data_IF_185069280920
#
_entry.id   IF_185069280920
#
_cell.length_a   1.000
_cell.length_b   1.000
_cell.length_c   1.000
_cell.angle_alpha   90.00
_cell.angle_beta   90.00
_cell.angle_gamma   90.00
#
_symmetry.space_group_name_H-M   'P 1'
#
loop_
_entity.id
_entity.type
_entity.pdbx_description
1 polymer ?
#
# COMPACT_ATOMS: atom_id res chain seq x y z
N UNK A 1 -51.38 -43.09 -12.21
CA UNK A 1 -50.57 -43.34 -11.11
C UNK A 1 -50.17 -42.26 -10.25
N UNK A 2 -51.27 -41.56 -9.15
CA UNK A 2 -50.27 -40.96 -8.59
C UNK A 2 -49.26 -41.48 -7.42
N UNK A 3 -48.35 -40.94 -7.53
CA UNK A 3 -47.26 -41.20 -6.30
C UNK A 3 -47.52 -41.02 -5.23
N UNK A 4 -47.61 -41.73 -3.99
CA UNK A 4 -47.67 -41.50 -2.88
C UNK A 4 -46.14 -41.04 -2.36
N UNK A 5 -45.54 -39.82 -2.21
CA UNK A 5 -44.25 -39.88 -1.76
C UNK A 5 -44.62 -40.69 -0.06
N UNK A 6 -43.64 -41.18 0.47
CA UNK A 6 -43.53 -41.72 1.63
C UNK A 6 -43.29 -40.42 2.56
N UNK A 7 -43.36 -40.95 3.99
CA UNK A 7 -43.00 -39.88 5.07
C UNK A 7 -41.67 -39.87 4.97
N UNK A 8 -40.61 -41.16 4.82
CA UNK A 8 -39.91 -41.16 4.75
C UNK A 8 -38.95 -40.78 3.24
N UNK A 9 -39.23 -40.55 2.46
CA UNK A 9 -38.58 -40.14 1.31
C UNK A 9 -38.54 -38.71 1.34
N UNK A 10 -39.81 -37.76 2.67
CA UNK A 10 -40.19 -36.26 2.69
C UNK A 10 -38.34 -36.45 3.26
N UNK A 11 -38.41 -36.94 4.52
CA UNK A 11 -37.62 -37.20 5.50
C UNK A 11 -35.85 -37.47 4.86
N UNK A 12 -35.60 -38.00 4.20
CA UNK A 12 -34.48 -38.26 3.07
C UNK A 12 -34.06 -37.20 2.51
N UNK A 13 -35.21 -36.54 1.62
CA UNK A 13 -34.77 -35.19 1.24
C UNK A 13 -34.48 -34.20 1.61
N UNK A 14 -35.49 -33.72 3.21
CA UNK A 14 -34.68 -32.43 4.11
C UNK A 14 -33.60 -32.65 4.62
N UNK A 15 -32.80 -33.61 5.08
CA UNK A 15 -31.74 -34.55 5.58
C UNK A 15 -30.54 -34.06 4.51
N UNK A 16 -30.78 -34.31 3.28
CA UNK A 16 -30.19 -33.93 2.29
C UNK A 16 -29.99 -32.48 1.83
N UNK A 17 -30.72 -31.95 1.75
CA UNK A 17 -31.02 -30.17 1.95
C UNK A 17 -30.60 -29.54 2.60
N UNK A 18 -30.63 -29.92 4.04
CA UNK A 18 -30.13 -29.40 5.24
C UNK A 18 -28.42 -29.53 5.23
N UNK A 19 -28.05 -31.10 4.99
CA UNK A 19 -26.34 -31.03 4.89
C UNK A 19 -25.80 -30.15 3.99
N UNK A 20 -26.58 -30.57 2.60
CA UNK A 20 -26.31 -29.11 1.21
C UNK A 20 -26.09 -27.58 2.07
N UNK A 21 -27.25 -27.12 2.48
CA UNK A 21 -26.95 -26.14 2.70
C UNK A 21 -25.64 -25.54 3.83
N UNK A 22 -26.22 -26.49 5.02
CA UNK A 22 -24.84 -26.48 6.22
C UNK A 22 -23.38 -26.07 5.18
N UNK A 23 -22.66 -26.97 4.46
CA UNK A 23 -21.86 -27.29 3.93
C UNK A 23 -21.95 -25.52 2.62
N UNK A 24 -22.69 -25.21 2.34
CA UNK A 24 -22.82 -24.32 0.92
C UNK A 24 -22.26 -23.14 1.80
N UNK A 25 -23.34 -22.67 3.27
CA UNK A 25 -22.97 -21.24 4.01
C UNK A 25 -21.72 -20.70 3.97
N UNK A 26 -21.29 -21.58 5.14
CA UNK A 26 -19.68 -20.97 5.28
C UNK A 26 -18.84 -21.32 3.97
N UNK A 27 -19.00 -21.94 2.76
CA UNK A 27 -18.15 -21.80 1.35
C UNK A 27 -18.30 -20.42 1.04
N UNK A 28 -20.36 -19.79 0.63
CA UNK A 28 -20.19 -18.82 0.22
C UNK A 28 -19.65 -17.11 1.08
N UNK A 29 -19.88 -17.91 2.60
CA UNK A 29 -19.35 -16.80 3.58
C UNK A 29 -17.55 -16.30 3.05
N UNK A 30 -16.51 -17.57 2.84
CA UNK A 30 -14.85 -17.24 2.80
C UNK A 30 -15.13 -16.65 1.25
N UNK A 31 -15.70 -17.10 0.27
CA UNK A 31 -15.58 -16.74 -0.87
C UNK A 31 -15.82 -14.95 -0.85
N UNK A 32 -17.11 -14.47 -0.09
CA UNK A 32 -17.47 -13.04 -0.01
C UNK A 32 -16.29 -12.56 0.61
N UNK A 33 -15.72 -13.26 1.51
CA UNK A 33 -14.81 -12.47 2.67
C UNK A 33 -13.23 -12.20 1.40
N UNK A 34 -12.64 -13.16 0.38
CA UNK A 34 -11.84 -13.62 -0.20
C UNK A 34 -11.98 -12.15 -1.21
N UNK A 35 -13.74 -12.05 -2.09
CA UNK A 35 -13.82 -11.29 -2.80
C UNK A 35 -13.60 -9.87 -2.32
N UNK A 36 -13.75 -9.42 -1.06
CA UNK A 36 -13.77 -8.03 -0.69
C UNK A 36 -11.96 -7.85 -0.30
N UNK A 37 -11.22 -8.95 -0.01
CA UNK A 37 -10.12 -8.69 0.05
C UNK A 37 -9.28 -8.45 -1.65
N UNK A 38 -10.15 -8.79 -2.28
CA UNK A 38 -9.44 -8.76 -3.25
C UNK A 38 -9.82 -7.22 -4.33
N UNK A 39 -10.57 -6.80 -3.67
CA UNK A 39 -11.39 -5.67 -4.74
C UNK A 39 -10.76 -4.38 -3.75
N UNK A 40 -10.13 -4.80 -1.95
CA UNK A 40 -9.05 -3.76 -1.70
C UNK A 40 -8.21 -3.61 -2.50
N UNK A 41 -7.54 -4.68 -2.57
CA UNK A 41 -6.32 -4.79 -3.35
C UNK A 41 -6.14 -4.28 -4.97
N UNK A 42 -7.30 -4.37 -5.80
CA UNK A 42 -7.72 -3.29 -6.44
C UNK A 42 -7.73 -1.95 -6.60
N UNK A 43 -8.23 -1.35 -5.51
CA UNK A 43 -8.78 -0.17 -5.11
C UNK A 43 -6.75 0.08 -4.75
N UNK A 44 -5.98 -0.38 -3.89
CA UNK A 44 -4.85 -0.06 -3.94
C UNK A 44 -3.98 0.12 -5.58
N UNK A 45 -4.31 -0.71 -6.72
CA UNK A 45 -3.42 -0.90 -7.49
C UNK A 45 -4.03 0.76 -8.65
N UNK A 46 -5.58 0.72 -8.50
CA UNK A 46 -6.21 1.77 -9.12
C UNK A 46 -5.56 2.99 -8.61
N UNK A 47 -5.50 3.27 -7.28
CA UNK A 47 -4.22 4.35 -6.30
C UNK A 47 -2.91 4.40 -6.77
N UNK A 48 -2.27 3.21 -7.14
CA UNK A 48 -1.03 3.24 -7.59
C UNK A 48 -1.33 3.51 -9.19
N UNK A 49 -1.84 3.20 -10.23
CA UNK A 49 -1.97 3.39 -11.22
C UNK A 49 -2.11 5.60 -11.72
N UNK A 50 -3.40 5.86 -10.33
CA UNK A 50 -2.82 7.19 -10.43
C UNK A 50 -1.78 7.87 -9.69
N UNK A 51 -1.09 7.47 -9.11
CA UNK A 51 0.12 7.82 -7.74
C UNK A 51 1.28 7.27 -9.87
N UNK A 52 1.52 6.83 -10.36
CA UNK A 52 2.32 6.64 -12.14
C UNK A 52 1.75 7.75 -12.73
N UNK A 53 0.34 7.59 -12.91
CA UNK A 53 -0.18 8.86 -13.92
C UNK A 53 0.30 10.46 -13.25
N UNK A 54 0.07 10.30 -12.14
CA UNK A 54 0.92 11.59 -11.36
C UNK A 54 1.78 12.34 -11.65
N UNK A 55 3.25 10.84 -11.60
CA UNK A 55 4.00 11.48 -11.45
C UNK A 55 4.62 11.51 -13.77
N UNK A 56 4.07 11.28 -14.16
CA UNK A 56 3.89 11.10 -15.48
C UNK A 56 3.92 12.27 -15.96
N UNK A 57 2.89 13.17 -15.10
CA UNK A 57 2.21 14.50 -15.95
C UNK A 57 2.94 15.25 -15.11
N UNK A 58 3.43 15.14 -14.12
CA UNK A 58 4.26 16.30 -13.08
C UNK A 58 5.77 15.65 -13.34
N UNK A 59 6.31 14.80 -13.00
CA UNK A 59 7.57 14.73 -12.99
C UNK A 59 7.82 14.75 -11.61
N UNK A 60 7.18 14.10 -10.79
CA UNK A 60 7.20 14.49 -9.32
C UNK A 60 5.92 13.19 -8.43
N UNK A 61 5.97 13.22 -7.36
CA UNK A 61 4.86 12.66 -6.14
C UNK A 61 4.14 13.87 -5.84
N UNK A 62 3.21 13.97 -5.27
CA UNK A 62 2.48 15.05 -4.73
C UNK A 62 3.29 15.05 -3.10
N UNK A 63 3.41 15.80 -2.55
CA UNK A 63 4.02 15.86 -1.23
C UNK A 63 2.76 15.74 -0.21
N UNK A 64 3.15 14.82 1.14
CA UNK A 64 2.53 14.38 2.24
C UNK A 64 1.63 15.10 2.95
N UNK A 65 2.06 16.48 2.71
CA UNK A 65 1.31 17.54 3.51
C UNK A 65 1.63 18.92 2.94
N UNK A 66 0.78 19.74 1.87
CA UNK A 66 0.97 20.70 0.87
C UNK A 66 -0.62 21.57 0.68
N UNK A 67 -0.28 22.91 -0.07
CA UNK A 67 -1.30 23.98 -0.13
C UNK A 67 -1.48 24.82 0.33
N UNK A 68 -2.33 25.26 0.82
CA UNK A 68 -2.01 27.47 1.29
C UNK A 68 -1.98 27.36 2.69
N UNK A 69 -1.44 28.61 3.02
CA UNK A 69 -1.17 28.78 3.82
C UNK A 69 -1.37 30.67 4.77
N UNK A 70 -1.09 30.48 5.74
CA UNK A 70 -1.11 32.22 6.35
C UNK A 70 -2.82 32.86 6.18
N UNK A 71 -3.53 32.02 6.31
CA UNK A 71 -5.12 32.80 6.33
C UNK A 71 -6.25 32.07 7.29
N UNK A 72 -7.02 32.44 7.72
CA UNK A 72 -8.21 31.34 8.26
C UNK A 72 -8.79 30.09 7.98
N UNK A 73 -8.95 29.46 8.35
CA UNK A 73 -9.83 28.03 8.23
C UNK A 73 -10.59 27.81 6.89
N UNK A 74 -11.29 28.68 6.80
CA UNK A 74 -12.44 28.99 5.59
C UNK A 74 -11.55 29.94 4.35
N UNK A 75 -10.52 30.26 4.26
CA UNK A 75 -9.75 31.08 3.34
C UNK A 75 -7.94 30.32 3.09
N UNK A 76 -8.10 29.38 3.76
CA UNK A 76 -6.69 28.42 3.87
C UNK A 76 -6.69 27.24 4.06
N UNK A 77 -5.89 25.92 3.47
CA UNK A 77 -6.10 24.64 4.18
C UNK A 77 -5.16 24.10 5.31
N UNK A 78 -4.74 25.13 5.71
CA UNK A 78 -2.91 24.92 6.69
C UNK A 78 -2.16 24.26 6.29
N UNK A 79 -1.99 24.36 4.96
CA UNK A 79 -1.10 23.12 4.22
C UNK A 79 -1.04 21.81 4.67
N UNK A 80 -2.40 21.85 5.07
CA UNK A 80 -2.85 20.28 5.65
C UNK A 80 -3.36 19.37 4.20
N UNK A 81 -3.27 19.73 2.85
CA UNK A 81 -3.69 18.51 1.85
C UNK A 81 -2.80 17.95 1.84
N UNK A 82 -3.34 16.48 1.47
CA UNK A 82 -2.61 14.81 1.26
C UNK A 82 -2.18 14.89 0.10
N UNK A 83 -1.92 13.36 -0.16
CA UNK A 83 -1.60 13.21 -2.08
C UNK A 83 -3.10 13.11 -2.85
N UNK A 84 -3.96 12.17 -1.91
CA UNK A 84 -5.57 11.55 -2.80
C UNK A 84 -5.89 12.62 -3.57
N UNK A 85 -5.29 14.30 -2.87
CA UNK A 85 -6.41 15.57 -3.62
C UNK A 85 -5.90 15.22 -5.17
N UNK A 86 -4.13 15.38 -5.19
CA UNK A 86 -3.64 15.46 -6.58
C UNK A 86 -3.70 14.56 -7.31
N UNK A 87 -4.14 13.38 -6.23
CA UNK A 87 -5.08 12.23 -7.73
C UNK A 87 -6.02 12.23 -7.81
N UNK A 88 -7.05 12.94 -7.51
CA UNK A 88 -8.45 13.37 -8.41
C UNK A 88 -8.55 13.18 -9.54
N UNK A 89 -7.82 13.85 -10.29
CA UNK A 89 -8.14 13.59 -11.69
C UNK A 89 -7.61 12.51 -12.20
N UNK A 90 -6.69 11.65 -11.61
CA UNK A 90 -6.15 9.97 -12.32
C UNK A 90 -7.04 9.38 -11.74
N UNK A 91 -8.32 9.18 -10.68
CA UNK A 91 -9.15 8.52 -10.27
C UNK A 91 -10.37 8.59 -11.12
N UNK A 92 -10.77 9.59 -12.35
CA UNK A 92 -11.92 9.66 -12.73
C UNK A 92 -12.45 10.30 -11.99
N UNK A 93 -12.22 11.58 -11.47
CA UNK A 93 -12.91 12.30 -10.29
C UNK A 93 -12.29 13.79 -10.94
N UNK A 94 -12.42 14.01 -12.32
CA UNK A 94 -11.91 15.69 -12.71
C UNK A 94 -12.98 16.69 -12.51
N UNK A 95 -14.20 16.67 -12.38
CA UNK A 95 -15.12 17.22 -12.17
C UNK A 95 -14.85 17.45 -10.11
N UNK A 96 -14.71 16.62 -9.65
CA UNK A 96 -14.27 17.55 -8.21
C UNK A 96 -13.13 17.47 -8.28
N UNK A 97 -11.97 17.66 -8.71
CA UNK A 97 -10.62 18.43 -9.13
C UNK A 97 -11.05 20.24 -9.23
N UNK A 98 -11.85 20.07 -10.26
CA UNK A 98 -12.01 21.15 -11.07
C UNK A 98 -12.62 22.28 -9.43
N UNK A 99 -13.60 22.01 -8.89
CA UNK A 99 -13.86 22.37 -8.02
C UNK A 99 -12.97 22.89 -6.77
N UNK A 100 -11.81 21.96 -6.25
CA UNK A 100 -11.02 22.12 -5.65
C UNK A 100 -10.15 23.11 -5.84
N UNK A 101 -9.68 23.06 -7.63
CA UNK A 101 -8.17 23.71 -8.09
C UNK A 101 -8.93 25.07 -8.66
N UNK A 102 -10.19 25.25 -8.57
CA UNK A 102 -10.32 26.69 -9.17
C UNK A 102 -11.69 27.34 -7.75
N UNK A 103 -11.49 29.02 -7.86
CA UNK A 103 -12.39 29.19 -6.99
C UNK A 103 -14.10 28.74 -6.90
N UNK A 104 -14.36 28.44 -5.96
CA UNK A 104 -15.88 27.72 -5.18
C UNK A 104 -16.53 28.63 -4.93
N UNK A 105 -17.99 28.66 -5.10
CA UNK A 105 -18.62 29.08 -4.17
C UNK A 105 -19.98 28.46 -4.01
N UNK A 106 -20.14 28.05 -2.83
CA UNK A 106 -20.83 27.41 -1.82
C UNK A 106 -22.42 27.64 -2.28
N UNK A 107 -23.15 26.48 -3.35
CA UNK A 107 -24.68 26.91 -3.57
C UNK A 107 -25.45 26.54 -2.42
N UNK A 108 -24.89 26.79 -1.48
CA UNK A 108 -25.76 26.42 -0.10
C UNK A 108 -26.22 27.85 0.76
N UNK A 109 -24.68 28.23 1.02
CA UNK A 109 -24.43 29.25 2.14
C UNK A 109 -23.83 30.67 1.11
N UNK A 110 -23.43 30.61 -0.52
CA UNK A 110 -23.20 31.75 -1.24
C UNK A 110 -21.44 31.84 -0.92
N UNK A 111 -21.20 31.39 0.21
CA UNK A 111 -19.59 31.56 0.94
C UNK A 111 -18.64 31.69 -0.84
N UNK A 112 -17.52 32.29 -0.77
CA UNK A 112 -16.61 31.92 -1.71
C UNK A 112 -15.26 31.58 -0.69
N UNK A 113 -14.70 30.75 -1.84
CA UNK A 113 -13.73 29.71 -1.16
C UNK A 113 -12.60 29.93 -1.57
N UNK A 114 -11.05 30.17 -1.58
CA UNK A 114 -10.39 30.32 -2.98
C UNK A 114 -9.76 29.13 -3.61
N UNK A 115 -9.13 29.16 -4.44
CA UNK A 115 -8.41 27.48 -5.06
C UNK A 115 -7.96 26.67 -4.08
N UNK A 116 -7.93 25.54 -3.94
CA UNK A 116 -7.56 24.81 -3.18
C UNK A 116 -7.97 24.64 -2.06
N UNK A 117 -9.30 24.89 -1.61
CA UNK A 117 -10.61 25.19 -0.91
C UNK A 117 -9.43 25.21 0.90
N UNK A 118 -10.39 25.49 1.77
CA UNK A 118 -10.29 25.83 2.89
C UNK A 118 -9.49 24.93 3.71
N UNK A 119 -9.16 24.90 5.34
CA UNK A 119 -8.56 23.23 6.09
C UNK A 119 -9.18 22.57 5.64
N UNK A 120 -9.01 20.91 6.02
CA UNK A 120 -10.14 19.57 5.66
C UNK A 120 -10.63 19.38 6.70
N UNK A 121 -11.03 20.27 8.26
CA UNK A 121 -11.78 20.28 8.96
C UNK A 121 -12.69 21.28 9.39
N UNK A 122 -12.57 22.16 7.94
CA UNK A 122 -13.77 23.14 7.49
C UNK A 122 -15.17 22.00 7.84
N UNK A 123 -16.45 23.15 7.63
CA UNK A 123 -17.41 22.11 7.67
C UNK A 123 -17.62 21.78 6.10
N UNK A 124 -18.00 20.89 5.95
CA UNK A 124 -18.64 20.06 4.49
C UNK A 124 -19.73 20.18 4.13
N UNK A 125 -20.20 20.74 4.88
CA UNK A 125 -22.08 21.19 4.63
C UNK A 125 -22.02 22.20 3.68
N UNK A 126 -20.63 23.45 3.81
CA UNK A 126 -20.24 24.64 3.47
C UNK A 126 -19.69 24.16 1.94
N UNK A 127 -18.49 23.33 2.27
CA UNK A 127 -17.87 22.79 1.12
C UNK A 127 -17.98 21.84 0.90
N UNK A 128 -18.62 21.47 -0.38
CA UNK A 128 -19.13 20.13 -0.77
C UNK A 128 -18.00 18.75 -0.90
N UNK A 129 -17.01 19.52 -1.61
CA UNK A 129 -15.51 18.88 -2.12
C UNK A 129 -15.35 17.92 -1.03
N UNK A 130 -15.03 18.39 0.08
CA UNK A 130 -14.28 17.48 1.19
C UNK A 130 -16.13 16.25 1.64
N UNK A 131 -17.10 16.42 1.31
CA UNK A 131 -18.09 15.56 1.46
C UNK A 131 -18.27 14.77 0.44
N UNK A 132 -17.45 14.71 -0.31
CA UNK A 132 -17.47 14.14 -2.57
C UNK A 132 -16.65 12.73 -2.52
N UNK A 133 -16.16 11.89 -1.44
CA UNK A 133 -15.34 10.57 -1.55
C UNK A 133 -15.64 9.87 -2.58
N UNK A 134 -15.17 8.91 -3.42
CA UNK A 134 -15.10 7.99 -4.19
C UNK A 134 -15.32 6.84 -3.62
N UNK A 135 -15.72 6.01 -4.19
CA UNK A 135 -15.73 4.46 -3.78
C UNK A 135 -14.45 3.59 -3.67
N UNK A 136 -13.73 4.00 -4.70
CA UNK A 136 -11.89 3.68 -4.77
C UNK A 136 -10.91 4.22 -3.47
N UNK A 137 -11.67 4.84 -2.52
CA UNK A 137 -11.07 5.48 -1.24
C UNK A 137 -11.50 4.75 -0.35
N UNK A 138 -12.74 3.37 -0.75
CA UNK A 138 -13.34 2.87 0.37
C UNK A 138 -12.87 1.26 0.55
N UNK A 139 -12.77 0.78 1.26
CA UNK A 139 -12.35 -1.00 1.57
C UNK A 139 -13.48 -1.89 1.42
N UNK A 140 -14.06 -2.48 1.12
CA UNK A 140 -15.66 -3.02 1.10
C UNK A 140 -15.65 -3.94 2.71
N UNK A 141 -14.55 -4.19 3.10
CA UNK A 141 -14.34 -5.25 4.32
C UNK A 141 -14.53 -4.46 5.92
N UNK A 142 -13.92 -2.85 5.49
CA UNK A 142 -14.58 -2.15 6.52
C UNK A 142 -15.87 -1.50 6.75
N UNK A 143 -16.17 -1.52 5.70
CA UNK A 143 -17.77 -1.51 5.62
C UNK A 143 -18.76 -2.18 6.17
N UNK A 144 -18.83 -3.48 6.81
CA UNK A 144 -19.70 -4.08 6.90
C UNK A 144 -20.02 -3.87 8.28
N UNK A 145 -18.83 -3.43 9.33
CA UNK A 145 -19.27 -3.32 10.73
C UNK A 145 -20.12 -1.86 11.12
N UNK A 146 -20.43 -1.58 10.30
CA UNK A 146 -21.49 0.09 10.42
C UNK A 146 -22.92 -1.34 11.05
N UNK A 147 -23.42 -0.42 11.71
CA UNK A 147 -24.55 -1.28 12.47
C UNK A 147 -25.77 -0.74 11.80
N UNK A 148 -26.30 -1.76 11.33
CA UNK A 148 -27.58 -1.99 11.04
C UNK A 148 -27.92 -0.73 10.12
N UNK A 149 -28.05 -0.70 8.86
CA UNK A 149 -29.02 -0.13 7.69
C UNK A 149 -29.38 -0.93 7.40
N UNK A 150 -31.26 -1.74 7.04
CA UNK A 150 -31.39 -2.86 6.43
C UNK A 150 -31.06 -3.13 5.58
N UNK A 151 -30.50 -4.16 5.57
CA UNK A 151 -29.88 -5.46 4.11
C UNK A 151 -31.25 -4.77 2.60
N UNK A 152 -30.32 -3.80 2.33
CA UNK A 152 -31.02 -3.72 0.92
C UNK A 152 -30.10 -4.74 -0.28
N UNK A 153 -30.03 -5.53 -1.05
CA UNK A 153 -30.20 -6.30 -2.11
C UNK A 153 -28.57 -5.50 -2.63
N UNK A 154 -27.62 -6.56 -2.95
CA UNK A 154 -26.59 -5.43 -3.73
C UNK A 154 -26.68 -4.77 -4.86
N UNK A 155 -27.14 -3.83 -4.68
CA UNK A 155 -27.38 -3.00 -5.92
C UNK A 155 -26.20 -3.11 -6.98
N UNK A 156 -25.97 -3.32 -7.59
CA UNK A 156 -25.41 -3.13 -9.05
C UNK A 156 -24.86 -1.48 -8.99
N UNK A 157 -24.35 -1.28 -8.52
CA UNK A 157 -24.15 0.54 -8.35
C UNK A 157 -22.89 0.74 -9.04
N UNK A 158 -23.86 1.19 -10.41
CA UNK A 158 -23.44 2.06 -11.73
C UNK A 158 -23.76 3.16 -11.52
N UNK A 159 -24.03 4.00 -10.53
CA UNK A 159 -23.52 5.48 -10.35
C UNK A 159 -23.66 5.89 -8.56
N UNK A 160 -23.17 6.63 -8.68
CA UNK A 160 -21.77 7.40 -7.63
C UNK A 160 -22.57 8.02 -6.16
N UNK A 161 -24.01 7.49 -5.73
CA UNK A 161 -24.18 8.17 -4.51
C UNK A 161 -23.71 7.81 -3.29
N UNK A 162 -23.40 8.20 -1.83
CA UNK A 162 -23.09 8.04 -1.16
C UNK A 162 -24.65 8.28 0.04
N UNK A 163 -24.55 7.31 0.70
CA UNK A 163 -26.07 7.61 1.87
C UNK A 163 -26.03 8.61 2.53
N UNK A 164 -27.20 9.71 2.91
CA UNK A 164 -26.92 11.10 3.31
C UNK A 164 -26.63 10.65 4.84
N UNK A 165 -25.55 11.51 5.42
CA UNK A 165 -25.14 11.59 6.57
C UNK A 165 -26.20 11.97 7.28
N UNK A 166 -26.46 11.44 8.48
CA UNK A 166 -27.68 11.84 9.34
C UNK A 166 -27.93 13.09 10.37
N UNK A 167 -28.86 13.66 10.07
CA UNK A 167 -28.62 15.00 10.91
C UNK A 167 -27.90 14.77 12.23
N UNK A 168 -26.68 16.00 12.45
CA UNK A 168 -26.46 16.50 14.20
C UNK A 168 -25.05 15.47 14.01
N UNK A 169 -24.10 15.52 13.05
CA UNK A 169 -22.99 14.85 12.61
C UNK A 169 -22.13 15.92 12.42
N UNK A 170 -21.36 16.66 13.72
CA UNK A 170 -20.13 17.67 13.62
C UNK A 170 -18.76 16.80 13.60
N UNK A 171 -18.60 16.25 12.31
CA UNK A 171 -17.15 16.78 12.42
C UNK A 171 -16.72 16.15 10.86
N UNK A 172 -16.61 17.05 9.95
CA UNK A 172 -15.77 17.05 8.99
C UNK A 172 -15.19 15.82 7.79
N UNK A 173 -15.90 15.84 6.55
CA UNK A 173 -15.32 14.93 5.62
C UNK A 173 -15.14 13.32 5.48
N UNK A 174 -15.19 12.77 4.38
CA UNK A 174 -16.16 11.12 4.24
C UNK A 174 -14.13 10.84 4.54
N UNK A 175 -14.99 9.48 4.72
CA UNK A 175 -13.64 8.53 5.46
C UNK A 175 -12.68 7.79 4.27
N UNK A 176 -11.68 7.36 4.31
CA UNK A 176 -10.99 6.99 3.49
C UNK A 176 -9.64 5.86 4.05
N UNK A 177 -9.79 4.61 3.34
CA UNK A 177 -9.12 3.51 4.08
C UNK A 177 -7.93 3.34 3.39
N UNK A 178 -7.20 4.08 2.64
CA UNK A 178 -5.58 4.21 2.37
C UNK A 178 -4.95 5.33 2.51
N UNK A 179 -4.15 4.48 2.90
CA UNK A 179 -2.81 5.62 3.41
C UNK A 179 -1.56 5.81 3.16
N UNK A 180 -0.72 7.07 2.80
CA UNK A 180 0.70 7.19 3.15
C UNK A 180 1.67 6.85 3.50
N UNK A 181 2.75 6.02 2.72
CA UNK A 181 3.97 5.90 3.86
C UNK A 181 4.84 7.08 3.91
N UNK A 182 5.13 7.45 5.45
CA UNK A 182 5.93 8.38 5.89
C UNK A 182 7.17 7.94 5.92
N UNK A 183 7.37 6.50 5.98
CA UNK A 183 8.36 5.43 6.70
C UNK A 183 8.67 5.62 7.85
N UNK A 184 9.73 5.48 8.28
CA UNK A 184 10.22 4.99 9.89
C UNK A 184 10.82 5.95 11.00
N UNK A 185 10.97 7.09 10.51
CA UNK A 185 11.06 8.54 11.37
C UNK A 185 9.92 8.33 12.32
N UNK A 186 10.50 8.72 13.80
CA UNK A 186 9.38 8.99 15.19
C UNK A 186 9.57 10.08 15.53
N UNK A 187 10.15 11.17 14.93
CA UNK A 187 10.24 12.55 15.45
C UNK A 187 9.64 13.54 15.16
N UNK A 188 8.45 14.28 15.70
CA UNK A 188 7.85 15.73 14.68
C UNK A 188 7.27 14.96 13.13
N UNK A 189 7.19 13.99 12.95
CA UNK A 189 7.11 13.45 11.86
C UNK A 189 5.36 13.92 11.37
N UNK A 190 4.50 14.48 11.75
CA UNK A 190 3.45 14.81 11.44
C UNK A 190 3.12 16.24 11.25
N UNK A 191 3.72 16.97 11.62
CA UNK A 191 3.40 18.70 11.57
C UNK A 191 4.10 18.97 9.37
N UNK A 192 3.46 20.47 9.70
CA UNK A 192 4.08 20.95 7.89
C UNK A 192 5.38 21.55 8.43
N UNK A 193 6.48 21.64 7.81
CA UNK A 193 7.73 22.15 8.03
C UNK A 193 7.65 23.69 7.00
N UNK A 194 8.20 24.22 8.39
CA UNK A 194 8.25 25.61 8.27
C UNK A 194 9.47 25.69 7.51
N UNK A 195 9.85 26.34 6.47
CA UNK A 195 11.19 26.33 4.76
C UNK A 195 12.03 27.26 5.96
N UNK A 196 11.68 28.22 6.81
CA UNK A 196 12.55 28.91 7.69
C UNK A 196 13.13 28.38 8.66
N UNK A 197 12.53 27.47 8.87
CA UNK A 197 13.17 26.81 10.38
C UNK A 197 14.30 25.92 10.67
N UNK A 198 15.68 26.01 10.25
CA UNK A 198 16.69 25.01 9.73
C UNK A 198 16.97 24.20 10.31
N UNK A 199 16.33 23.96 11.88
CA UNK A 199 15.98 22.72 12.51
C UNK A 199 15.06 21.96 12.17
N UNK A 200 14.05 22.19 11.57
CA UNK A 200 13.20 21.68 11.37
C UNK A 200 13.62 20.87 10.05
N UNK A 201 14.11 21.80 9.03
CA UNK A 201 14.50 21.07 7.50
C UNK A 201 15.09 20.33 7.93
N UNK A 202 16.13 19.70 9.00
CA UNK A 202 17.37 18.89 9.35
C UNK A 202 16.55 17.97 9.86
N UNK A 203 16.03 18.22 10.59
CA UNK A 203 15.28 17.04 11.24
C UNK A 203 14.30 16.22 10.42
N UNK A 204 13.49 16.88 9.42
CA UNK A 204 12.97 15.92 8.21
C UNK A 204 13.84 15.96 7.67
N UNK A 205 14.94 16.00 6.74
CA UNK A 205 16.28 15.49 5.98
C UNK A 205 16.47 13.98 6.30
N UNK A 206 16.62 14.32 7.83
CA UNK A 206 16.78 12.82 8.66
C UNK A 206 15.91 11.69 8.74
N UNK A 207 14.85 12.24 9.35
CA UNK A 207 14.26 11.57 9.61
C UNK A 207 12.75 10.86 9.03
N UNK A 208 12.06 11.63 8.03
CA UNK A 208 11.14 11.62 6.75
C UNK A 208 12.17 10.74 5.71
N UNK A 209 11.62 9.28 5.65
CA UNK A 209 12.31 8.56 5.02
C UNK A 209 11.60 7.92 3.90
N UNK A 210 10.05 8.03 3.90
CA UNK A 210 8.79 7.78 3.29
C UNK A 210 9.11 8.18 1.40
N UNK A 211 8.30 7.55 1.20
CA UNK A 211 7.88 7.75 -0.68
C UNK A 211 7.05 9.46 -0.36
N UNK A 212 6.34 9.65 0.83
CA UNK A 212 5.54 10.86 0.95
C UNK A 212 6.36 11.27 2.25
N UNK A 213 6.16 12.56 2.29
CA UNK A 213 6.85 13.74 3.78
C UNK A 213 6.37 14.65 3.41
N UNK A 214 6.21 15.60 4.66
CA UNK A 214 5.69 16.68 4.89
C UNK A 214 6.18 18.09 3.73
N UNK A 215 5.67 18.74 2.91
CA UNK A 215 5.62 19.80 1.79
C UNK A 215 7.07 19.29 0.98
N UNK A 216 7.56 18.37 0.76
CA UNK A 216 8.56 17.84 0.29
C UNK A 216 8.03 16.63 -1.25
N UNK A 217 8.51 17.36 -2.24
CA UNK A 217 8.07 16.82 -3.76
C UNK A 217 8.98 15.76 -4.10
N UNK A 218 8.80 14.82 -3.93
CA UNK A 218 9.81 13.44 -4.02
C UNK A 218 9.66 13.11 -5.63
N UNK A 219 10.72 12.78 -6.28
CA UNK A 219 10.66 11.84 -7.87
C UNK A 219 11.18 10.44 -7.51
N UNK A 220 10.86 9.41 -8.73
CA UNK A 220 10.95 7.97 -8.90
C UNK A 220 12.77 7.65 -8.32
N UNK A 221 13.13 8.92 -9.35
CA UNK A 221 14.44 8.92 -8.93
C UNK A 221 15.23 8.81 -7.63
N UNK A 222 14.33 9.39 -6.62
CA UNK A 222 14.88 9.87 -5.40
C UNK A 222 15.08 8.68 -4.59
N UNK A 223 14.30 7.65 -5.02
CA UNK A 223 14.12 6.22 -4.45
C UNK A 223 15.20 5.11 -4.82
N UNK A 224 15.99 5.62 -3.81
CA UNK A 224 17.95 4.69 -4.16
C UNK A 224 17.38 3.32 -3.72
N UNK A 225 16.36 3.22 -3.15
CA UNK A 225 16.08 1.20 -2.68
C UNK A 225 15.81 0.52 -3.39
N UNK A 226 14.88 1.54 -4.71
CA UNK A 226 14.34 0.92 -5.86
C UNK A 226 12.65 0.93 -5.48
N UNK A 227 11.84 1.05 -6.70
CA UNK A 227 10.32 1.49 -6.80
C UNK A 227 9.70 0.12 -6.34
N UNK A 228 10.53 -1.26 -6.61
CA UNK A 228 10.00 -2.53 -6.06
C UNK A 228 10.09 -2.93 -4.41
N UNK A 229 11.16 -2.37 -3.67
CA UNK A 229 11.12 -2.53 -2.50
C UNK A 229 10.45 -1.28 -1.73
N UNK A 230 10.61 -0.10 -2.03
CA UNK A 230 9.75 0.88 -1.38
C UNK A 230 8.09 1.17 -1.10
N UNK A 231 7.71 0.75 -0.23
CA UNK A 231 6.02 0.83 0.04
C UNK A 231 5.55 3.16 -0.19
N UNK A 232 4.72 2.93 -0.63
CA UNK A 232 3.74 3.87 -1.17
C UNK A 232 2.52 4.54 -0.75
N UNK A 233 2.15 3.23 -0.29
CA UNK A 233 0.63 3.51 0.50
C UNK A 233 0.14 1.75 1.26
N UNK A 234 -0.62 2.16 1.75
CA UNK A 234 -1.42 0.93 2.27
C UNK A 234 -2.58 1.19 3.01
N UNK A 235 -2.87 0.31 4.03
CA UNK A 235 -4.69 0.04 4.16
C UNK A 235 -4.15 0.69 5.82
N UNK A 236 -5.42 1.07 6.05
CA UNK A 236 -6.27 1.82 7.32
C UNK A 236 -7.69 1.41 7.64
N UNK A 237 -8.01 0.63 8.94
CA UNK A 237 -9.46 0.84 9.30
C UNK A 237 -9.40 2.13 9.37
N UNK A 238 -11.22 2.32 8.89
CA UNK A 238 -11.61 3.84 9.63
C UNK A 238 -13.09 3.45 9.64
N UNK A 239 -13.05 3.75 10.97
CA UNK A 239 -14.58 3.46 12.17
C UNK A 239 -15.19 4.26 11.74
N UNK A 240 -16.33 3.84 12.28
CA UNK A 240 -17.90 5.11 11.77
C UNK A 240 -17.49 5.63 13.15
N UNK A 241 -18.80 6.36 12.74
CA UNK A 241 -18.88 7.92 13.96
C UNK A 241 -19.23 7.34 15.57
N UNK A 242 -19.39 5.82 16.05
CA UNK A 242 -20.15 6.11 16.93
C UNK A 242 -19.62 5.15 18.30
N UNK A 243 -18.40 5.10 18.39
CA UNK A 243 -17.42 4.48 19.33
C UNK A 243 -16.10 5.82 19.73
N UNK A 244 -15.79 6.37 19.99
CA UNK A 244 -14.39 6.72 20.75
C UNK A 244 -12.93 6.01 20.78
N UNK A 245 -13.50 4.86 21.90
CA UNK A 245 -12.67 3.74 22.00
C UNK A 245 -12.79 2.76 20.35
N UNK A 246 -12.86 3.10 19.14
CA UNK A 246 -12.59 2.76 18.44
C UNK A 246 -11.78 3.50 17.21
N UNK A 247 -11.82 4.58 17.42
CA UNK A 247 -10.43 5.98 16.89
C UNK A 247 -9.33 5.03 16.76
N UNK A 248 -8.80 4.28 17.35
CA UNK A 248 -7.51 3.15 17.25
C UNK A 248 -6.47 4.18 17.24
N UNK A 249 -6.41 5.76 18.14
CA UNK A 249 -5.64 6.32 18.22
C UNK A 249 -5.14 6.69 19.78
N UNK A 250 -4.21 6.02 20.42
CA UNK A 250 -3.93 6.38 21.86
C UNK A 250 -3.65 7.72 22.14
N UNK A 251 -3.44 8.66 23.11
CA UNK A 251 -2.67 9.78 23.13
C UNK A 251 -2.12 9.96 24.50
N UNK A 252 -1.26 11.06 24.53
CA UNK A 252 -0.47 11.37 25.59
C UNK A 252 0.62 10.68 26.01
N UNK A 253 1.41 9.89 25.45
CA UNK A 253 2.74 8.70 25.25
C UNK A 253 3.56 9.18 25.43
N UNK A 254 4.01 9.83 26.41
CA UNK A 254 5.25 10.42 26.46
C UNK A 254 6.39 9.14 26.32
N UNK A 255 7.54 10.02 25.76
CA UNK A 255 8.86 9.43 25.08
C UNK A 255 8.58 8.77 24.26
N UNK A 256 7.12 8.65 23.37
CA UNK A 256 7.01 7.75 22.69
C UNK A 256 8.05 7.73 21.31
N UNK A 257 8.54 8.87 20.86
CA UNK A 257 9.78 8.68 19.76
C UNK A 257 10.54 8.13 20.03
N UNK A 258 11.30 8.09 20.70
CA UNK A 258 12.66 7.60 21.68
C UNK A 258 11.46 5.90 21.86
N UNK A 259 10.81 5.77 21.88
CA UNK A 259 10.16 4.34 22.30
C UNK A 259 9.37 4.09 21.94
N UNK A 260 8.99 3.42 20.79
CA UNK A 260 7.62 3.28 19.94
C UNK A 260 6.79 2.07 20.62
N UNK A 261 8.11 0.88 20.99
CA UNK A 261 7.03 -0.29 21.99
C UNK A 261 6.07 0.51 23.21
N UNK A 262 6.62 1.61 23.58
CA UNK A 262 5.33 1.75 24.74
C UNK A 262 3.84 1.94 23.79
N UNK A 263 3.79 2.03 23.07
CA UNK A 263 2.25 1.99 21.96
C UNK A 263 1.96 0.49 22.08
N UNK A 264 2.67 -0.23 21.84
CA UNK A 264 2.23 -1.82 21.64
C UNK A 264 1.73 -1.85 22.96
N UNK A 265 1.90 -1.27 24.35
CA UNK A 265 1.74 -1.51 25.83
C UNK A 265 0.02 -0.52 26.19
N UNK A 266 -0.22 0.19 25.27
CA UNK A 266 -1.52 0.89 25.61
C UNK A 266 -3.28 -0.09 24.93
N UNK A 267 -2.91 -0.94 23.82
CA UNK A 267 -3.82 -1.94 23.86
C UNK A 267 -4.19 -2.63 24.71
N UNK A 268 -3.97 -2.81 25.78
CA UNK A 268 -4.13 -3.54 26.87
C UNK A 268 -4.77 -2.70 28.22
N UNK A 269 -4.72 -1.50 28.22
CA UNK A 269 -4.66 -0.77 28.97
C UNK A 269 -5.69 0.37 29.19
N UNK A 270 -6.77 0.72 30.41
CA UNK A 270 -8.24 1.70 30.33
C UNK A 270 -7.84 2.93 30.14
N UNK A 271 -6.16 3.32 29.59
CA UNK A 271 -5.62 4.69 30.04
C UNK A 271 -5.25 5.31 28.43
N UNK A 272 -6.50 5.80 27.29
CA UNK A 272 -6.23 6.37 25.91
C UNK A 272 -7.19 7.55 26.69
N UNK A 273 -7.22 8.47 26.58
CA UNK A 273 -7.98 9.69 26.39
C UNK A 273 -8.10 9.69 24.84
N UNK A 274 -9.17 9.42 24.01
CA UNK A 274 -9.19 9.22 22.71
C UNK A 274 -9.42 10.80 21.74
N UNK A 275 -8.04 10.98 21.20
CA UNK A 275 -8.92 12.25 20.22
C UNK A 275 -9.62 12.30 19.45
N UNK A 276 -10.78 13.46 19.20
CA UNK A 276 -12.06 13.26 18.81
C UNK A 276 -11.73 13.30 17.25
N UNK A 277 -10.61 12.82 16.41
CA UNK A 277 -9.91 12.42 15.22
C UNK A 277 -9.56 11.10 14.78
N UNK A 278 -10.01 10.49 13.84
CA UNK A 278 -9.90 9.37 13.79
C UNK A 278 -8.99 9.04 12.93
N UNK A 279 -8.42 7.89 12.39
CA UNK A 279 -7.76 7.17 10.93
C UNK A 279 -8.63 7.58 10.26
N UNK A 280 -8.11 7.91 9.02
CA UNK A 280 -8.87 7.70 7.32
C UNK A 280 -10.20 8.52 7.98
N UNK A 281 -10.26 9.84 9.16
CA UNK A 281 -11.71 10.35 8.99
C UNK A 281 -11.63 11.20 7.60
N UNK A 282 -10.50 11.58 6.89
CA UNK A 282 -10.48 12.56 6.38
C UNK A 282 -9.54 12.52 5.42
N UNK A 283 -10.16 12.13 4.19
CA UNK A 283 -9.49 11.98 3.23
C UNK A 283 -8.61 13.12 2.25
N UNK A 284 -9.11 14.47 2.07
CA UNK A 284 -8.43 15.51 1.93
C UNK A 284 -7.10 15.83 2.53
N UNK A 285 -6.92 15.77 4.54
CA UNK A 285 -6.37 15.35 4.54
C UNK A 285 -4.75 14.86 4.51
N UNK A 286 -3.39 15.52 4.91
CA UNK A 286 -2.36 14.57 4.56
C UNK A 286 -1.46 14.15 6.11
N UNK A 287 -2.53 14.79 6.95
CA UNK A 287 -1.47 14.41 8.43
C UNK A 287 -0.99 13.27 8.11
N UNK A 288 -0.05 12.65 9.03
CA UNK A 288 0.16 11.55 9.73
C UNK A 288 -0.71 10.49 10.24
N UNK A 289 -1.13 11.71 11.19
CA UNK A 289 -2.35 10.41 12.24
C UNK A 289 -3.08 10.49 11.97
N UNK A 290 -3.77 10.56 10.37
CA UNK A 290 -5.14 10.60 10.02
C UNK A 290 -4.99 9.85 8.22
N UNK A 291 -4.23 10.07 7.68
CA UNK A 291 -4.03 9.70 6.44
C UNK A 291 -2.62 9.19 5.82
N UNK A 292 -1.78 9.08 7.00
CA UNK A 292 -0.48 8.37 6.82
C UNK A 292 -0.34 7.00 7.68
N UNK A 293 0.97 6.41 7.53
CA UNK A 293 1.50 5.69 8.26
C UNK A 293 3.10 5.59 8.36
N UNK A 294 3.41 4.95 9.78
CA UNK A 294 4.80 4.57 9.16
C UNK A 294 5.55 2.79 9.45
N UNK A 295 6.63 2.62 9.35
CA UNK A 295 6.67 0.79 9.02
C UNK A 295 7.45 1.00 10.52
N UNK A 296 7.22 0.91 11.56
CA UNK A 296 7.47 1.22 12.77
C UNK A 296 7.16 -0.11 13.80
N UNK A 297 5.85 0.20 14.05
CA UNK A 297 5.24 -0.95 14.57
C UNK A 297 4.49 -1.94 13.68
N UNK A 298 4.56 -3.27 13.56
CA UNK A 298 3.96 -4.15 12.81
C UNK A 298 2.51 -3.95 12.27
N UNK A 299 1.93 -4.11 11.00
CA UNK A 299 0.51 -4.04 10.71
C UNK A 299 -0.13 -4.51 11.60
N UNK A 300 -1.62 -4.02 11.51
CA UNK A 300 -2.46 -3.89 12.80
C UNK A 300 -2.00 -3.69 14.60
N UNK A 301 -1.23 -2.88 14.76
CA UNK A 301 -0.38 -2.24 15.34
C UNK A 301 -1.61 -1.28 15.95
N UNK A 302 -1.71 -1.00 17.65
CA UNK A 302 -2.07 0.12 18.14
C UNK A 302 -1.32 1.82 16.84
N UNK A 303 -2.00 2.93 17.13
CA UNK A 303 -1.34 4.45 16.67
C UNK A 303 -1.56 4.84 17.66
N UNK A 304 -0.27 5.56 18.27
CA UNK A 304 -0.58 6.65 19.25
C UNK A 304 0.18 8.04 18.93
N UNK A 305 -0.01 8.84 19.81
CA UNK A 305 0.23 10.30 19.72
C UNK A 305 0.88 10.52 21.14
N UNK A 306 2.36 11.42 20.69
CA UNK A 306 2.96 11.70 21.90
C UNK A 306 1.95 12.47 22.72
N UNK A 307 2.52 12.93 23.66
CA UNK A 307 2.78 14.44 24.90
C UNK A 307 2.29 16.16 23.45
N UNK A 308 3.17 15.68 22.38
CA UNK A 308 3.05 17.00 21.25
C UNK A 308 1.81 16.48 20.59
N UNK A 309 0.87 15.48 20.33
CA UNK A 309 -0.74 15.33 19.81
C UNK A 309 -0.26 14.96 18.35
N UNK A 310 -0.40 15.22 17.56
CA UNK A 310 -0.43 15.00 16.01
C UNK A 310 0.51 15.33 15.65
N UNK A 311 1.36 15.92 16.16
CA UNK A 311 2.74 16.33 15.24
C UNK A 311 3.77 15.13 15.73
N UNK A 312 3.43 14.34 16.75
CA UNK A 312 4.27 13.28 16.69
C UNK A 312 3.53 11.98 17.42
N UNK A 313 3.32 11.37 16.23
CA UNK A 313 2.11 9.63 15.68
C UNK A 313 3.42 9.09 15.62
N UNK A 314 2.70 7.54 16.01
CA UNK A 314 3.76 6.31 16.10
C UNK A 314 2.08 5.65 15.13
N UNK A 315 2.19 6.33 13.76
CA UNK A 315 0.60 5.42 12.68
C UNK A 315 1.08 3.95 12.52
N UNK A 316 0.18 3.04 12.51
CA UNK A 316 0.48 1.66 11.86
C UNK A 316 -0.13 1.53 10.62
N UNK A 317 -0.08 0.63 10.02
CA UNK A 317 -1.12 0.33 8.91
C UNK A 317 -1.96 -0.85 9.53
N UNK A 318 -3.01 -1.02 8.82
CA UNK A 318 -3.98 -1.63 9.73
C UNK A 318 -5.37 -2.28 8.69
N UNK A 319 -5.91 -3.27 8.63
CA UNK A 319 -6.68 -3.78 8.29
C UNK A 319 -7.79 -4.41 8.39
N UNK A 320 -9.21 -5.06 8.15
CA UNK A 320 -9.67 -6.20 8.68
C UNK A 320 -9.47 -7.65 8.26
N UNK A 321 -8.44 -7.81 7.34
CA UNK A 321 -8.10 -8.57 6.38
C UNK A 321 -7.31 -9.82 7.80
N UNK A 322 -7.59 -11.45 7.35
CA UNK A 322 -6.96 -11.70 8.39
C UNK A 322 -5.52 -11.64 8.10
N UNK A 323 -4.48 -11.41 9.25
CA UNK A 323 -3.64 -11.54 9.65
C UNK A 323 -2.59 -10.96 9.07
N UNK A 324 -2.59 -9.42 8.31
CA UNK A 324 -1.89 -8.84 7.86
C UNK A 324 -2.74 -7.63 6.79
N UNK A 325 -1.45 -6.62 5.85
CA UNK A 325 -2.45 -5.31 5.27
C UNK A 325 -1.93 -5.66 3.61
N UNK A 326 -2.94 -5.17 3.21
CA UNK A 326 -2.16 -4.82 1.85
C UNK A 326 -1.20 -3.44 1.59
N UNK A 327 -0.39 -3.74 0.75
CA UNK A 327 0.80 -2.92 0.65
C UNK A 327 0.79 -2.53 -0.54
N UNK A 328 0.67 -1.19 -1.32
CA UNK A 328 1.21 -1.12 -2.44
C UNK A 328 2.55 -0.24 -2.69
N UNK A 329 3.75 -0.86 -3.25
CA UNK A 329 4.83 -0.61 -3.79
C UNK A 329 4.85 0.46 -5.15
N UNK A 330 6.04 1.19 -4.73
CA UNK A 330 6.37 2.27 -5.58
C UNK A 330 6.08 1.92 -7.34
N UNK A 331 6.20 0.65 -7.75
CA UNK A 331 6.50 -0.20 -8.86
C UNK A 331 4.91 -0.40 -9.39
N UNK A 332 3.83 -0.12 -8.61
CA UNK A 332 2.64 -0.26 -8.88
C UNK A 332 1.98 -1.68 -8.38
N UNK A 333 2.99 -2.66 -7.72
CA UNK A 333 2.14 -3.86 -7.32
C UNK A 333 1.64 -3.89 -6.20
N UNK A 334 0.54 -4.32 -5.81
CA UNK A 334 0.47 -4.71 -4.42
C UNK A 334 0.68 -6.49 -3.73
N UNK A 335 1.01 -6.20 -2.83
CA UNK A 335 1.33 -7.16 -2.10
C UNK A 335 0.67 -7.19 -0.29
N UNK A 336 0.58 -8.35 0.11
CA UNK A 336 0.37 -8.78 1.32
C UNK A 336 1.16 -8.53 2.06
N UNK A 337 0.95 -8.06 3.31
CA UNK A 337 2.12 -8.04 4.33
C UNK A 337 1.46 -8.80 5.99
N UNK A 338 2.08 -9.58 6.23
CA UNK A 338 1.86 -9.94 7.56
C UNK A 338 1.99 -9.41 8.80
N UNK A 339 0.98 -9.88 9.93
CA UNK A 339 1.41 -9.11 10.59
C UNK A 339 2.34 -9.75 11.60
N UNK A 340 3.35 -10.51 11.43
CA UNK A 340 4.50 -11.60 12.03
C UNK A 340 5.70 -11.14 11.14
N UNK A 341 5.69 -9.87 10.32
CA UNK A 341 6.67 -9.24 9.71
C UNK A 341 7.67 -8.86 10.67
N UNK A 342 9.15 -9.08 9.99
CA UNK A 342 10.44 -8.68 11.19
C UNK A 342 9.85 -6.94 11.17
N UNK A 343 10.06 -6.47 12.73
CA UNK A 343 9.89 -5.03 13.01
C UNK A 343 11.09 -4.49 13.69
N UNK A 344 11.96 -5.40 13.55
CA UNK A 344 13.23 -5.28 14.33
C UNK A 344 12.99 -5.11 15.72
N UNK A 345 13.75 -4.08 16.46
CA UNK A 345 13.68 -3.33 17.52
C UNK A 345 12.59 -2.66 17.81
N UNK A 346 11.36 -2.36 17.80
CA UNK A 346 10.68 -1.36 18.34
C UNK A 346 10.60 -0.27 19.68
N UNK A 347 11.49 -0.77 20.51
CA UNK A 347 12.07 -0.47 21.79
C UNK A 347 13.09 0.80 20.96
N UNK A 348 13.88 1.02 20.25
CA UNK A 348 14.26 1.80 19.82
C UNK A 348 14.19 3.55 19.37
N UNK A 349 14.70 4.39 19.56
CA UNK A 349 14.60 5.40 18.72
C UNK A 349 14.48 5.50 17.16
N UNK A 350 14.07 6.04 16.30
CA UNK A 350 14.19 6.05 15.06
C UNK A 350 15.06 6.65 14.67
N UNK A 351 15.31 7.10 13.03
CA UNK A 351 16.72 8.23 12.55
C UNK A 351 16.26 9.44 12.71
N UNK A 352 16.81 10.16 13.35
CA UNK A 352 16.11 11.39 13.24
C UNK A 352 17.77 12.44 13.39
N UNK A 353 17.85 13.57 13.86
CA UNK A 353 18.80 14.76 14.08
C UNK A 353 18.50 14.69 15.86
N UNK A 354 19.85 14.21 16.95
CA UNK A 354 20.04 14.26 18.03
C UNK A 354 20.45 13.22 18.66
N UNK A 355 21.45 13.13 19.95
CA UNK A 355 22.56 12.47 19.92
C UNK A 355 21.30 10.99 20.55
N UNK A 356 19.83 10.83 20.96
CA UNK A 356 19.46 9.96 21.48
C UNK A 356 18.74 9.41 20.12
N UNK A 357 18.94 9.41 18.99
CA UNK A 357 18.34 9.17 17.65
C UNK A 357 19.52 8.20 17.01
N UNK A 358 19.11 7.34 16.20
CA UNK A 358 19.89 6.75 15.07
C UNK A 358 20.26 7.67 14.17
N UNK A 359 21.73 7.66 13.58
CA UNK A 359 22.01 8.54 13.28
C UNK A 359 21.79 8.63 11.51
N UNK A 360 21.39 9.85 10.83
CA UNK A 360 20.62 9.89 9.46
C UNK A 360 22.09 8.88 8.21
N UNK A 361 21.25 8.27 8.16
CA UNK A 361 21.97 7.39 7.01
C UNK A 361 22.17 6.39 7.67
N UNK A 362 21.98 5.77 8.94
CA UNK A 362 21.96 4.43 9.46
C UNK A 362 20.74 3.92 9.28
N UNK A 363 20.47 2.12 8.99
CA UNK A 363 19.90 1.27 8.52
C UNK A 363 18.46 1.11 9.49
N UNK A 364 17.59 0.89 9.43
CA UNK A 364 16.28 0.81 10.08
C UNK A 364 16.55 0.49 11.26
N UNK A 365 16.28 0.88 12.51
CA UNK A 365 15.85 -0.13 13.32
C UNK A 365 15.03 -1.15 13.73
N UNK A 366 13.78 -1.04 12.51
CA UNK A 366 12.38 -1.57 12.08
C UNK A 366 12.77 -3.45 11.61
N UNK A 367 13.95 -3.51 11.47
CA UNK A 367 13.97 -4.68 10.57
C UNK A 367 13.08 -4.81 9.08
N UNK A 368 13.04 -5.42 8.54
CA UNK A 368 12.37 -5.62 7.19
C UNK A 368 11.40 -4.69 6.74
N UNK A 369 10.34 -4.59 7.72
CA UNK A 369 9.40 -3.56 7.98
C UNK A 369 9.72 -2.15 7.80
N UNK A 370 10.37 -1.80 8.41
CA UNK A 370 11.16 -0.80 8.27
C UNK A 370 11.90 -0.20 7.10
N UNK A 371 13.02 -0.54 6.63
CA UNK A 371 13.72 -1.00 5.37
C UNK A 371 12.35 -1.05 3.94
N UNK A 372 11.43 -1.38 3.96
CA UNK A 372 10.50 -1.20 2.89
C UNK A 372 9.28 -0.19 2.90
N UNK A 373 9.92 0.83 4.13
CA UNK A 373 9.14 2.02 4.11
C UNK A 373 10.25 2.92 3.98
N UNK A 374 11.45 2.73 3.98
CA UNK A 374 12.56 3.78 3.37
C UNK A 374 12.89 4.10 2.52
N UNK A 375 13.09 5.11 1.61
CA UNK A 375 13.50 5.23 0.06
C UNK A 375 15.45 5.48 0.01
N UNK A 376 15.72 5.62 1.09
CA UNK A 376 16.89 5.93 0.94
C UNK A 376 18.28 5.65 1.53
N UNK A 377 17.94 4.33 2.19
CA UNK A 377 19.03 3.61 3.17
C UNK A 377 19.62 2.56 2.55
N UNK A 378 19.86 2.02 1.21
CA UNK A 378 20.81 1.21 0.65
C UNK A 378 20.30 -0.31 1.33
N UNK A 379 19.20 -0.40 1.88
CA UNK A 379 18.59 -1.91 2.95
C UNK A 379 18.75 -2.64 1.88
N UNK A 380 19.32 -3.44 1.79
CA UNK A 380 19.36 -5.17 1.20
C UNK A 380 18.63 -5.69 1.56
N UNK A 381 17.57 -6.50 1.55
CA UNK A 381 16.62 -7.12 2.06
C UNK A 381 17.49 -8.27 2.30
N UNK A 382 17.71 -8.63 3.40
CA UNK A 382 18.33 -9.95 3.72
C UNK A 382 18.18 -11.38 2.85
N UNK A 383 18.51 -11.62 2.10
CA UNK A 383 18.67 -12.92 1.25
C UNK A 383 17.93 -13.97 2.77
N UNK A 384 17.04 -14.61 2.47
CA UNK A 384 16.07 -15.37 3.33
C UNK A 384 16.66 -16.56 3.40
N UNK A 385 17.96 -16.68 3.29
CA UNK A 385 18.87 -18.30 3.30
C UNK A 385 20.46 -17.43 4.09
N UNK A 386 20.54 -17.49 5.66
CA UNK A 386 21.64 -16.56 6.21
C UNK A 386 22.78 -17.74 5.77
N UNK A 387 22.57 -18.91 5.34
CA UNK A 387 24.44 -19.38 4.69
C UNK A 387 24.59 -19.13 3.67
N UNK A 388 24.63 -18.42 2.60
CA UNK A 388 25.43 -17.89 1.46
C UNK A 388 25.60 -17.05 1.34
N UNK A 389 27.13 -17.48 1.59
CA UNK A 389 28.11 -15.89 1.75
C UNK A 389 28.43 -15.70 0.60
N UNK A 390 28.20 -14.08 0.29
CA UNK A 390 28.91 -13.29 -1.02
C UNK A 390 30.08 -14.07 -1.38
N UNK A 391 30.15 -14.74 -2.41
CA UNK A 391 31.93 -15.02 -2.81
C UNK A 391 32.67 -14.01 -3.33
N UNK A 392 33.80 -13.65 -2.43
CA UNK A 392 34.83 -12.59 -2.47
C UNK A 392 35.44 -13.22 -4.27
N UNK A 393 35.16 -12.09 -5.23
CA UNK A 393 36.12 -12.22 -6.27
C UNK A 393 37.00 -11.40 -6.16
N UNK A 394 38.54 -12.28 -5.88
CA UNK A 394 39.92 -11.60 -5.86
C UNK A 394 40.16 -10.65 -6.79
N UNK A 395 41.38 -10.01 -6.27
CA UNK A 395 41.53 -9.00 -7.67
C UNK A 395 41.89 -9.73 -8.80
N UNK A 396 41.55 -8.38 -9.93
CA UNK A 396 41.83 -8.87 -11.61
C UNK A 396 43.17 -8.77 -11.42
N UNK A 397 43.91 -10.22 -11.67
CA UNK A 397 45.27 -10.30 -12.08
C UNK A 397 45.31 -10.22 -13.39
N UNK A 398 45.80 -9.01 -13.83
CA UNK A 398 45.75 -8.93 -15.70
C UNK A 398 47.20 -9.76 -16.02
N UNK A 399 47.50 -10.64 -16.54
CA UNK A 399 48.38 -11.23 -18.03
C UNK A 399 48.01 -12.17 -18.71
N UNK A 400 47.90 -11.35 -19.65
CA UNK A 400 48.44 -12.15 -21.21
C UNK A 400 47.83 -13.74 -21.61
N UNK A 401 47.43 -14.32 -22.30
CA UNK A 401 47.47 -15.43 -23.05
C UNK A 401 46.16 -15.76 -23.98
N UNK A 402 45.78 -15.38 -25.50
CA UNK A 402 45.26 -15.88 -26.36
C UNK A 402 43.84 -15.99 -26.56
N UNK A 403 43.46 -15.32 -27.43
CA UNK A 403 42.03 -14.97 -27.87
C UNK A 403 41.15 -16.36 -28.20
N UNK A 404 40.04 -16.63 -27.89
CA UNK A 404 39.18 -17.94 -28.32
C UNK A 404 37.77 -17.28 -28.45
N UNK A 405 36.89 -16.68 -29.32
CA UNK A 405 35.82 -16.62 -29.43
C UNK A 405 35.02 -16.28 -28.39
N UNK A 406 34.87 -14.69 -28.40
CA UNK A 406 32.98 -13.98 -27.57
C UNK A 406 32.28 -14.42 -28.97
N UNK A 407 31.49 -15.03 -28.21
CA UNK A 407 30.08 -15.58 -28.72
C UNK A 407 28.73 -15.59 -27.83
N UNK A 408 28.17 -14.56 -27.03
CA UNK A 408 27.27 -14.24 -26.24
C UNK A 408 26.15 -15.06 -26.11
N UNK A 409 25.55 -15.99 -27.59
CA UNK A 409 24.27 -16.34 -27.74
C UNK A 409 23.91 -17.96 -27.42
N UNK A 410 25.21 -18.54 -26.67
CA UNK A 410 24.58 -20.25 -26.35
C UNK A 410 25.07 -20.19 -25.37
N UNK A 411 23.93 -19.66 -23.91
CA UNK A 411 23.97 -20.55 -22.65
C UNK A 411 22.93 -21.69 -23.31
N UNK A 412 23.60 -22.93 -22.89
CA UNK A 412 23.17 -23.76 -22.91
C UNK A 412 22.45 -24.38 -21.50
N UNK A 413 21.33 -24.52 -20.90
CA UNK A 413 21.05 -24.25 -19.31
C UNK A 413 19.90 -25.77 -19.34
N UNK A 414 20.49 -26.10 -17.99
CA UNK A 414 19.82 -27.71 -18.02
C UNK A 414 18.88 -27.24 -17.22
N UNK A 415 17.46 -27.72 -17.74
CA UNK A 415 16.24 -28.28 -17.90
C UNK A 415 15.82 -28.88 -16.56
N UNK A 416 15.23 -29.03 -15.30
CA UNK A 416 14.46 -29.90 -14.91
C UNK A 416 13.08 -30.09 -14.32
N UNK A 417 12.56 -31.28 -14.56
CA UNK A 417 11.15 -31.25 -14.42
C UNK A 417 10.81 -31.09 -12.76
N UNK A 418 9.89 -30.48 -12.57
CA UNK A 418 9.09 -30.16 -11.36
C UNK A 418 9.02 -31.15 -9.96
N UNK A 419 8.85 -32.51 -10.69
CA UNK A 419 9.59 -33.70 -9.68
C UNK A 419 10.93 -33.93 -9.19
N UNK A 420 12.13 -33.43 -10.46
CA UNK A 420 13.72 -33.68 -10.25
C UNK A 420 13.98 -35.20 -10.89
N UNK A 421 13.38 -35.12 -11.57
CA UNK A 421 13.91 -36.58 -11.92
C UNK A 421 13.92 -36.56 -13.78
N UNK A 422 14.16 -36.20 -14.37
CA UNK A 422 14.04 -35.54 -15.84
C UNK A 422 14.84 -34.50 -16.13
N UNK A 423 16.34 -34.33 -16.62
CA UNK A 423 16.80 -33.13 -16.81
C UNK A 423 17.21 -33.09 -18.18
N UNK A 424 17.14 -32.19 -19.26
CA UNK A 424 17.39 -31.93 -20.35
C UNK A 424 18.15 -30.85 -20.34
N UNK A 425 19.34 -30.96 -20.94
CA UNK A 425 20.53 -29.81 -21.65
C UNK A 425 20.10 -29.22 -22.88
N UNK A 426 19.59 -27.96 -22.57
CA UNK A 426 17.96 -26.92 -23.33
C UNK A 426 18.54 -25.66 -23.40
N UNK A 427 17.99 -25.05 -24.99
CA UNK A 427 18.65 -23.36 -24.50
C UNK A 427 16.30 -23.44 -25.11
N UNK A 428 16.35 -21.77 -24.64
CA UNK A 428 14.78 -21.23 -24.98
C UNK A 428 15.37 -21.07 -26.17
N UNK A 429 14.37 -21.63 -27.07
CA UNK A 429 13.98 -20.96 -28.68
C UNK A 429 12.91 -20.29 -28.81
N UNK A 430 11.85 -19.99 -27.50
CA UNK A 430 10.59 -19.15 -27.65
C UNK A 430 9.79 -19.62 -26.85
N UNK A 431 9.16 -18.59 -25.77
CA UNK A 431 7.52 -18.81 -25.30
C UNK A 431 6.95 -18.99 -26.61
N UNK A 432 6.12 -19.94 -26.15
CA UNK A 432 5.05 -19.63 -27.03
C UNK A 432 3.79 -19.49 -26.78
N UNK A 433 3.09 -19.42 -25.44
CA UNK A 433 2.05 -19.08 -25.00
C UNK A 433 2.38 -18.72 -23.09
N UNK A 434 1.36 -18.27 -22.77
CA UNK A 434 1.44 -18.05 -21.23
C UNK A 434 1.77 -19.50 -20.14
N UNK A 435 1.62 -20.26 -20.95
CA UNK A 435 1.67 -21.97 -20.11
C UNK A 435 2.73 -22.77 -20.91
N UNK A 436 2.91 -22.83 -21.67
CA UNK A 436 4.17 -23.35 -22.51
C UNK A 436 5.49 -23.00 -23.44
N UNK A 437 6.11 -23.68 -23.71
CA UNK A 437 7.99 -23.43 -23.76
C UNK A 437 8.37 -23.74 -24.70
N UNK A 438 8.89 -23.56 -25.88
CA UNK A 438 9.74 -24.07 -26.77
C UNK A 438 11.52 -24.07 -26.46
N UNK A 439 11.95 -25.68 -26.37
CA UNK A 439 13.34 -26.01 -25.87
C UNK A 439 13.89 -26.62 -26.66
N UNK A 440 15.30 -26.02 -27.53
CA UNK A 440 16.03 -26.67 -28.02
C UNK A 440 17.24 -27.18 -27.51
N UNK A 441 17.51 -28.92 -27.35
CA UNK A 441 18.37 -29.19 -27.56
C UNK A 441 19.80 -29.51 -27.56
N UNK A 442 20.27 -29.83 -27.33
CA UNK A 442 21.85 -29.96 -28.05
C UNK A 442 22.55 -30.45 -29.60
N UNK A 443 21.07 -31.47 -29.47
CA UNK A 443 21.04 -31.66 -31.08
C UNK A 443 20.30 -31.19 -32.24
N UNK A 444 19.92 -29.81 -31.87
CA UNK A 444 19.00 -28.92 -32.25
C UNK A 444 17.77 -29.45 -32.54
N UNK A 445 17.01 -30.73 -31.83
CA UNK A 445 15.91 -31.25 -31.52
C UNK A 445 14.71 -30.55 -30.79
N UNK A 446 13.88 -29.75 -31.62
CA UNK A 446 12.66 -29.22 -30.46
C UNK A 446 11.91 -29.66 -29.69
N UNK A 447 11.42 -29.45 -28.52
CA UNK A 447 10.77 -30.00 -27.03
C UNK A 447 9.90 -28.88 -26.86
N UNK A 448 8.03 -29.37 -27.02
CA UNK A 448 7.38 -28.41 -26.50
C UNK A 448 6.86 -28.73 -25.15
N UNK A 449 7.29 -27.93 -24.11
CA UNK A 449 6.95 -28.25 -22.59
C UNK A 449 6.25 -27.12 -21.72
N UNK A 450 5.18 -27.83 -21.54
CA UNK A 450 4.39 -27.25 -19.98
C UNK A 450 4.91 -26.54 -19.14
N UNK A 451 4.40 -25.06 -19.07
CA UNK A 451 5.46 -24.63 -18.15
C UNK A 451 4.96 -25.12 -16.56
N UNK A 452 3.93 -25.84 -15.93
CA UNK A 452 3.56 -26.31 -15.19
C UNK A 452 4.13 -27.46 -14.84
N UNK A 453 4.84 -28.35 -15.30
CA UNK A 453 6.03 -29.20 -15.87
C UNK A 453 7.51 -29.17 -15.38
N UNK A 454 7.92 -27.80 -15.04
CA UNK A 454 9.04 -27.52 -15.00
C UNK A 454 9.36 -27.11 -13.57
N UNK A 455 10.22 -27.38 -13.26
CA UNK A 455 10.72 -26.42 -11.38
C UNK A 455 10.47 -25.45 -11.50
N UNK A 456 10.55 -24.66 -9.99
CA UNK A 456 9.77 -23.11 -10.28
C UNK A 456 11.30 -22.06 -11.06
N UNK A 457 12.37 -23.17 -10.45
CA UNK A 457 13.67 -22.01 -11.01
C UNK A 457 13.94 -22.25 -12.10
N UNK A 458 13.25 -23.46 -12.89
CA UNK A 458 13.48 -23.32 -14.29
C UNK A 458 12.75 -22.26 -14.98
N UNK A 459 11.04 -22.66 -14.04
CA UNK A 459 10.44 -21.49 -15.09
C UNK A 459 10.68 -19.69 -14.73
N UNK A 460 11.47 -19.97 -13.77
CA UNK A 460 12.04 -18.12 -13.67
C UNK A 460 12.86 -17.64 -14.88
N UNK A 461 13.80 -19.21 -14.59
CA UNK A 461 14.83 -18.96 -16.00
C UNK A 461 14.09 -18.71 -17.20
N UNK A 462 13.02 -19.34 -17.53
CA UNK A 462 12.76 -19.09 -18.91
C UNK A 462 12.05 -18.08 -18.86
N UNK A 463 11.43 -17.18 -18.16
CA UNK A 463 10.64 -15.96 -18.19
C UNK A 463 11.89 -14.84 -18.62
N UNK A 464 12.72 -15.31 -17.41
CA UNK A 464 14.18 -13.75 -17.43
C UNK A 464 14.80 -14.36 -18.74
N UNK A 465 15.45 -15.64 -19.35
CA UNK A 465 15.81 -15.32 -20.63
C UNK A 465 14.85 -15.35 -21.92
N UNK A 466 13.31 -14.96 -21.68
CA UNK A 466 12.88 -14.45 -22.45
C UNK A 466 13.16 -12.75 -22.53
N UNK A 467 12.47 -12.41 -21.32
CA UNK A 467 12.23 -11.05 -21.17
C UNK A 467 13.73 -10.43 -21.01
N UNK A 468 14.59 -11.01 -21.34
CA UNK A 468 16.24 -10.52 -21.78
C UNK A 468 15.65 -10.66 -23.46
N UNK A 469 15.24 -10.87 -24.18
CA UNK A 469 15.41 -10.20 -25.48
C UNK A 469 16.23 -10.89 -26.71
N UNK A 470 16.25 -12.24 -26.53
CA UNK A 470 16.53 -13.19 -27.59
C UNK A 470 15.30 -13.56 -28.30
N UNK A 471 14.74 -12.70 -29.15
CA UNK A 471 13.89 -12.85 -30.33
C UNK A 471 14.67 -13.10 -31.59
N UNK A 472 15.05 -14.28 -31.67
CA UNK A 472 15.22 -14.84 -33.17
C UNK A 472 14.36 -14.04 -34.25
N UNK A 473 15.04 -12.97 -34.80
CA UNK A 473 14.88 -12.35 -36.49
C UNK A 473 14.54 -14.00 -36.82
N UNK A 474 13.30 -14.10 -37.53
CA UNK A 474 13.12 -14.75 -38.53
C UNK A 474 13.65 -14.03 -39.59
N UNK A 475 14.53 -14.18 -40.53
CA UNK A 475 15.42 -14.48 -41.40
C UNK A 475 14.50 -13.82 -42.55
N UNK A 476 13.51 -12.87 -43.30
CA UNK A 476 13.18 -13.18 -44.56
C UNK A 476 14.37 -13.05 -45.20
N UNK A 477 14.71 -13.98 -46.11
CA UNK A 477 15.62 -13.58 -47.25
C UNK A 477 14.82 -12.67 -48.48
N UNK A 478 15.76 -11.43 -48.65
CA UNK A 478 15.78 -10.98 -49.90
C UNK A 478 16.42 -12.04 -50.99
N UNK A 479 15.78 -12.16 -52.44
CA UNK A 479 16.18 -12.64 -53.01
C UNK A 479 16.38 -14.28 -53.20
#
# INVERSE_FOLDING_TARGET
MKSKLSFIDLVIVGVMASVGFSLLLPAILRQRAAARNALCASNLKALGLAMHNYHAAFNQLPPGLGGTVGGEDDTCNQGRLGPIVGFTPFLEQQALWEKIANPYVSPKTGKRFPPMGPAPWFDAAEYDPWASAFSTLRCPDDMETQPETPKQEPIVVTTLAMPDLPPGAIDSTTLCNYVMCYGDGTYLMGEMIDINDVEAVNRVRAGMRGAFCGNQRMRFRDMLDGLSNTIGMSETISPGINDAKESHIAQGIKGLSLNPSLCLKTRDGDHADWWDVRRGSRWADGTLAISGFQTVLPPNSPTCLSDLGMEDPIASASSRHPGGVHALMLDGRVVFIGDSIDCGDPSQPGVSVGEDYARPGSPSPYGVWGALGTRASKEVLPNPNPDLKPVETGPVGNRNGQAQGNDPERRWATWTDRDGKHRLKARVNRIIDRETVELEDSRGILHRVPLNTLSDSSIVMAVTMYEMGLELKAAAKPE
#
